data_IF_108130967502
#
_entry.id   IF_108130967502
#
_cell.length_a   1.000
_cell.length_b   1.000
_cell.length_c   1.000
_cell.angle_alpha   90.00
_cell.angle_beta   90.00
_cell.angle_gamma   90.00
#
_symmetry.space_group_name_H-M   'P 1'
#
loop_
_entity.id
_entity.type
_entity.pdbx_description
1 polymer ?
#
# COMPACT_ATOMS: atom_id res chain seq x y z
N UNK A 1 -10.03 -10.56 62.75
CA UNK A 1 -8.83 -9.14 62.42
C UNK A 1 -7.53 -10.35 62.17
N UNK A 2 -6.41 -10.21 61.16
CA UNK A 2 -5.72 -10.91 60.38
C UNK A 2 -4.88 -10.23 59.45
N UNK A 3 -4.75 -9.16 59.94
CA UNK A 3 -3.47 -8.43 58.75
C UNK A 3 -2.86 -9.49 58.10
N UNK A 4 -2.67 -9.45 56.36
CA UNK A 4 -1.88 -10.68 55.80
C UNK A 4 -0.40 -8.71 55.23
N UNK A 5 0.43 -9.21 55.81
CA UNK A 5 2.12 -8.23 55.83
C UNK A 5 2.16 -8.47 54.26
N UNK A 6 2.67 -8.20 53.16
CA UNK A 6 3.37 -8.55 52.45
C UNK A 6 5.58 -8.41 52.97
N UNK A 7 6.15 -9.29 52.13
CA UNK A 7 7.26 -9.38 52.65
C UNK A 7 7.59 -9.27 50.77
N UNK A 8 8.81 -8.46 50.61
CA UNK A 8 9.17 -8.45 49.07
C UNK A 8 10.35 -9.05 48.48
N UNK A 9 10.47 -9.99 47.33
CA UNK A 9 11.18 -10.50 47.10
C UNK A 9 12.41 -10.02 46.75
N UNK A 10 13.22 -9.73 47.53
CA UNK A 10 14.31 -8.97 46.73
C UNK A 10 15.53 -9.12 47.80
N UNK A 11 16.26 -10.61 47.70
CA UNK A 11 17.85 -10.36 48.18
C UNK A 11 18.27 -12.07 48.05
N UNK A 12 18.96 -12.15 47.09
CA UNK A 12 19.92 -13.30 46.66
C UNK A 12 21.14 -12.71 45.73
N UNK A 13 21.77 -12.13 46.21
CA UNK A 13 23.30 -11.81 45.59
C UNK A 13 23.80 -13.23 45.72
N UNK A 14 24.01 -14.10 44.48
CA UNK A 14 24.76 -15.33 44.45
C UNK A 14 25.97 -15.04 44.33
N UNK A 15 26.77 -15.67 45.65
CA UNK A 15 27.95 -15.86 46.57
C UNK A 15 28.92 -16.59 45.39
N UNK A 16 30.42 -15.78 45.42
CA UNK A 16 30.94 -16.15 44.54
C UNK A 16 32.03 -17.37 44.91
N UNK A 17 31.44 -18.55 44.47
CA UNK A 17 32.45 -19.93 44.34
C UNK A 17 32.52 -20.86 43.25
N UNK A 18 33.57 -20.72 43.09
CA UNK A 18 34.08 -22.10 41.59
C UNK A 18 33.61 -22.74 41.21
N UNK A 19 33.47 -22.16 39.85
CA UNK A 19 33.32 -22.94 38.47
C UNK A 19 34.26 -23.39 38.16
N UNK A 20 34.82 -24.64 38.32
CA UNK A 20 35.29 -26.20 38.05
C UNK A 20 34.47 -27.10 36.68
N UNK A 21 35.33 -26.61 35.64
CA UNK A 21 34.74 -27.59 34.32
C UNK A 21 33.59 -28.00 33.89
N UNK A 22 33.66 -27.36 32.54
CA UNK A 22 32.96 -27.02 31.61
C UNK A 22 33.73 -27.15 30.17
N UNK A 23 34.24 -27.63 29.33
CA UNK A 23 35.06 -27.36 28.72
C UNK A 23 34.08 -27.33 27.11
N UNK A 24 33.46 -26.32 27.32
CA UNK A 24 32.60 -25.62 26.40
C UNK A 24 33.27 -25.26 24.94
N UNK A 25 33.39 -26.29 23.54
CA UNK A 25 34.18 -26.16 22.48
C UNK A 25 34.43 -24.83 21.93
N UNK A 26 35.50 -24.36 22.15
CA UNK A 26 35.65 -23.01 21.66
C UNK A 26 35.80 -22.86 20.57
N UNK A 27 35.56 -24.53 19.56
CA UNK A 27 35.74 -24.53 18.13
C UNK A 27 34.54 -24.16 17.82
N UNK A 28 32.58 -24.67 18.88
CA UNK A 28 31.70 -23.80 18.35
C UNK A 28 31.48 -22.27 18.16
N UNK A 29 32.34 -21.92 19.26
CA UNK A 29 31.98 -20.15 19.58
C UNK A 29 32.48 -19.94 17.98
N UNK A 30 33.66 -19.81 17.94
CA UNK A 30 34.33 -19.89 16.83
C UNK A 30 34.16 -19.59 15.25
N UNK A 31 33.16 -20.85 15.35
CA UNK A 31 32.29 -21.55 14.38
C UNK A 31 30.97 -20.33 13.98
N UNK A 32 30.49 -20.10 15.02
CA UNK A 32 29.48 -19.47 15.01
C UNK A 32 29.73 -17.62 14.40
N UNK A 33 31.00 -17.32 15.07
CA UNK A 33 31.55 -16.00 14.92
C UNK A 33 31.75 -15.90 13.43
N UNK A 34 32.44 -16.84 12.99
CA UNK A 34 32.88 -17.36 11.44
C UNK A 34 31.80 -16.68 10.50
N UNK A 35 30.52 -17.57 10.82
CA UNK A 35 29.27 -17.53 10.33
C UNK A 35 28.67 -15.87 10.01
N UNK A 36 29.07 -15.48 11.35
CA UNK A 36 28.47 -14.07 11.18
C UNK A 36 29.39 -12.75 10.93
N UNK A 37 30.81 -13.22 10.34
CA UNK A 37 31.71 -12.62 9.83
C UNK A 37 31.64 -12.74 8.11
N UNK A 38 30.95 -13.72 7.96
CA UNK A 38 30.67 -13.57 6.24
C UNK A 38 29.95 -12.09 5.99
N UNK A 39 30.63 -12.22 4.58
CA UNK A 39 30.02 -10.85 4.28
C UNK A 39 28.80 -11.19 3.42
N UNK A 40 27.66 -11.03 3.41
CA UNK A 40 25.96 -10.85 3.10
C UNK A 40 26.49 -9.88 2.21
N UNK A 41 26.88 -9.64 1.20
CA UNK A 41 26.28 -8.84 -0.15
C UNK A 41 25.30 -8.90 -0.08
N UNK A 42 24.36 -7.92 0.56
CA UNK A 42 23.01 -7.47 0.17
C UNK A 42 23.49 -6.37 -0.78
N UNK A 43 23.15 -6.28 -1.72
CA UNK A 43 22.98 -5.37 -2.67
C UNK A 43 21.71 -5.06 -2.62
N UNK A 44 21.68 -3.95 -1.31
CA UNK A 44 21.16 -2.99 -2.23
C UNK A 44 21.21 -1.99 -3.15
N UNK A 45 20.12 -2.77 -3.98
CA UNK A 45 19.66 -1.73 -5.42
C UNK A 45 19.10 -0.61 -5.15
N UNK A 46 20.16 0.65 -5.21
CA UNK A 46 19.68 1.45 -5.29
C UNK A 46 18.97 2.11 -6.68
N UNK A 47 17.74 1.72 -6.75
CA UNK A 47 16.58 2.06 -7.77
C UNK A 47 16.84 3.50 -8.10
N UNK A 48 18.15 3.80 -8.64
CA UNK A 48 18.07 5.12 -9.49
C UNK A 48 17.01 5.75 -9.59
N UNK A 49 16.37 7.02 -9.10
CA UNK A 49 15.00 7.10 -9.08
C UNK A 49 15.15 8.18 -10.27
N UNK A 50 14.89 7.28 -11.30
CA UNK A 50 13.82 7.57 -12.57
C UNK A 50 12.49 8.00 -12.12
N UNK A 51 12.21 9.10 -12.57
CA UNK A 51 10.81 9.58 -12.80
C UNK A 51 10.00 8.86 -12.70
N UNK A 52 9.82 7.62 -12.57
CA UNK A 52 8.91 6.53 -13.22
C UNK A 52 7.37 7.22 -12.31
N UNK A 53 6.81 8.10 -13.38
CA UNK A 53 5.22 8.42 -13.15
C UNK A 53 4.88 7.45 -13.43
N UNK A 54 3.92 6.67 -13.15
CA UNK A 54 2.94 5.29 -13.22
C UNK A 54 2.16 6.29 -13.75
N UNK A 55 1.66 7.11 -13.68
CA UNK A 55 0.26 7.70 -14.83
C UNK A 55 0.84 8.83 -15.52
N UNK A 56 0.45 8.01 -17.24
CA UNK A 56 1.57 8.81 -18.42
C UNK A 56 0.00 9.95 -18.98
N UNK A 57 -0.92 9.17 -19.27
CA UNK A 57 -2.08 9.88 -20.49
C UNK A 57 -3.42 9.55 -19.78
N UNK A 58 -4.96 10.25 -19.69
CA UNK A 58 -6.08 9.64 -19.65
C UNK A 58 -6.78 10.27 -20.72
N UNK A 59 -7.71 9.72 -21.28
CA UNK A 59 -9.17 9.90 -22.16
C UNK A 59 -10.36 9.04 -21.74
N UNK A 60 -11.01 9.79 -22.11
CA UNK A 60 -12.70 8.92 -22.17
C UNK A 60 -13.20 9.00 -22.69
N UNK A 61 -14.71 7.89 -22.86
CA UNK A 61 -15.32 7.75 -24.37
C UNK A 61 -16.76 7.42 -23.18
N UNK A 62 -17.60 7.97 -23.82
CA UNK A 62 -18.82 8.11 -23.18
C UNK A 62 -19.69 6.97 -23.84
N UNK A 63 -20.40 6.09 -23.34
CA UNK A 63 -21.66 4.56 -23.85
C UNK A 63 -22.36 5.32 -24.96
N UNK A 64 -23.07 7.06 -25.17
CA UNK A 64 -23.55 7.55 -25.55
C UNK A 64 -22.98 7.75 -27.65
N UNK A 65 -21.91 7.85 -27.25
CA UNK A 65 -20.97 8.05 -28.57
C UNK A 65 -20.79 6.69 -28.95
N UNK A 66 -20.98 5.65 -28.61
CA UNK A 66 -20.72 4.43 -29.22
C UNK A 66 -21.32 3.67 -30.66
N UNK A 67 -22.48 4.54 -30.27
CA UNK A 67 -24.10 4.01 -31.51
C UNK A 67 -23.46 5.12 -32.40
N UNK A 68 -22.66 5.88 -32.20
CA UNK A 68 -22.52 6.48 -33.45
C UNK A 68 -21.43 5.98 -34.99
N UNK A 69 -21.35 6.65 -35.98
CA UNK A 69 -20.65 5.90 -37.10
C UNK A 69 -18.65 6.60 -36.70
N UNK A 70 -18.61 6.86 -35.77
CA UNK A 70 -17.20 7.27 -35.30
C UNK A 70 -17.55 7.75 -33.55
N UNK A 71 -16.97 7.04 -32.82
CA UNK A 71 -16.58 7.87 -31.78
C UNK A 71 -15.63 7.68 -31.20
N UNK A 72 -14.35 9.25 -30.88
CA UNK A 72 -13.40 9.51 -30.60
C UNK A 72 -13.26 9.61 -29.03
N UNK A 73 -12.10 9.52 -28.29
CA UNK A 73 -11.84 9.58 -26.56
C UNK A 73 -12.03 11.22 -27.02
N UNK A 74 -11.90 12.31 -25.52
CA UNK A 74 -11.89 13.18 -25.58
C UNK A 74 -10.70 13.33 -24.05
N UNK A 75 -9.74 13.77 -24.04
CA UNK A 75 -8.76 14.17 -23.01
C UNK A 75 -9.05 15.51 -21.86
N UNK A 76 -9.56 14.88 -20.43
CA UNK A 76 -10.20 15.47 -19.18
C UNK A 76 -8.42 16.66 -18.71
N UNK A 77 -8.65 17.54 -18.31
CA UNK A 77 -7.79 18.26 -17.14
C UNK A 77 -7.33 17.33 -16.54
N UNK A 78 -8.27 16.79 -15.58
CA UNK A 78 -8.24 16.12 -14.19
C UNK A 78 -8.57 14.87 -14.19
N UNK A 79 -7.99 13.85 -13.70
CA UNK A 79 -7.89 12.09 -13.45
C UNK A 79 -8.50 12.34 -11.74
N UNK A 80 -9.40 12.02 -11.17
CA UNK A 80 -9.89 11.88 -10.05
C UNK A 80 -10.19 10.40 -9.39
N UNK A 81 -9.31 9.59 -8.94
CA UNK A 81 -9.74 7.97 -8.41
C UNK A 81 -10.07 8.16 -6.86
N UNK A 82 -11.33 7.50 -6.67
CA UNK A 82 -11.75 8.04 -5.30
C UNK A 82 -11.85 6.79 -4.80
N UNK A 83 -11.77 6.16 -3.70
CA UNK A 83 -12.01 4.84 -2.32
C UNK A 83 -12.21 5.14 -1.77
N UNK A 84 -13.38 4.35 -1.62
CA UNK A 84 -14.58 4.37 -0.48
C UNK A 84 -15.51 3.12 -0.55
N UNK A 85 -16.24 2.93 0.12
CA UNK A 85 -16.99 1.63 0.45
C UNK A 85 -18.24 2.19 0.81
N UNK A 86 -19.80 1.15 0.68
CA UNK A 86 -20.98 1.72 1.34
C UNK A 86 -21.06 1.58 2.79
N UNK A 87 -20.09 0.82 3.82
CA UNK A 87 -20.43 0.82 4.84
C UNK A 87 -19.65 1.75 5.82
N UNK A 88 -18.87 2.77 4.99
CA UNK A 88 -17.86 3.81 5.78
C UNK A 88 -18.88 5.58 5.58
N UNK A 89 -19.14 5.21 6.65
CA UNK A 89 -19.99 6.58 7.14
C UNK A 89 -19.24 7.85 6.72
N UNK A 90 -17.54 7.76 6.98
CA UNK A 90 -16.79 9.11 6.32
C UNK A 90 -17.12 9.19 5.30
N UNK A 91 -17.40 8.35 4.07
CA UNK A 91 -17.27 8.35 2.90
C UNK A 91 -18.23 9.11 2.09
N UNK A 92 -19.56 9.38 2.78
CA UNK A 92 -21.04 10.00 2.61
C UNK A 92 -20.64 11.10 2.25
N UNK A 93 -19.91 12.45 2.95
CA UNK A 93 -19.63 13.31 3.25
C UNK A 93 -18.52 13.87 1.65
N UNK A 94 -17.64 12.88 1.16
CA UNK A 94 -16.61 12.77 -0.39
C UNK A 94 -17.94 12.77 -0.79
N UNK A 95 -18.20 11.40 -0.82
CA UNK A 95 -19.32 11.07 -2.53
C UNK A 95 -20.30 12.45 -3.12
N UNK A 96 -20.47 13.69 -1.94
CA UNK A 96 -21.66 14.57 -2.08
C UNK A 96 -20.57 15.36 -2.37
N UNK A 97 -19.51 15.38 -2.12
CA UNK A 97 -18.14 16.74 -2.62
C UNK A 97 -17.92 16.42 -3.94
N UNK A 98 -17.57 15.50 -4.25
CA UNK A 98 -16.81 14.63 -5.29
C UNK A 98 -18.19 15.02 -6.61
N UNK A 99 -19.23 14.77 -6.65
CA UNK A 99 -20.63 14.70 -7.10
C UNK A 99 -20.59 16.35 -7.76
N UNK A 100 -19.94 17.41 -7.12
CA UNK A 100 -20.43 18.42 -7.39
C UNK A 100 -19.51 19.23 -8.74
N UNK A 101 -18.47 18.21 -9.00
CA UNK A 101 -17.37 18.77 -9.46
C UNK A 101 -17.71 18.41 -11.10
N UNK A 102 -16.90 19.36 -11.71
CA UNK A 102 -17.41 19.33 -13.01
C UNK A 102 -17.02 17.97 -14.09
N UNK A 103 -17.55 17.77 -14.25
CA UNK A 103 -17.70 16.19 -15.39
C UNK A 103 -17.39 16.50 -16.70
N UNK A 104 -17.22 17.80 -17.32
CA UNK A 104 -16.81 18.37 -18.53
C UNK A 104 -15.28 18.49 -18.58
N UNK A 105 -14.62 18.26 -17.43
CA UNK A 105 -13.35 19.11 -17.36
C UNK A 105 -12.13 17.57 -16.58
N UNK A 106 -13.45 17.46 -16.14
CA UNK A 106 -12.77 16.23 -14.98
C UNK A 106 -13.40 14.74 -15.29
N UNK A 107 -12.65 13.96 -15.00
CA UNK A 107 -13.05 12.10 -15.04
C UNK A 107 -12.80 12.18 -13.47
N UNK A 108 -14.05 11.31 -12.60
CA UNK A 108 -14.08 10.81 -11.63
C UNK A 108 -14.38 9.17 -12.06
N UNK A 109 -13.40 8.44 -11.27
CA UNK A 109 -13.76 7.06 -11.16
C UNK A 109 -13.77 6.77 -9.88
N UNK A 110 -14.64 5.78 -9.31
CA UNK A 110 -15.08 5.54 -7.86
C UNK A 110 -14.66 4.30 -7.85
N UNK A 111 -13.65 3.63 -6.59
CA UNK A 111 -13.55 2.32 -6.54
C UNK A 111 -13.67 1.89 -5.37
N UNK A 112 -14.50 0.78 -4.85
CA UNK A 112 -14.49 0.35 -3.52
C UNK A 112 -13.88 -1.03 -3.87
N UNK A 113 -12.67 -0.97 -2.94
CA UNK A 113 -11.31 -1.91 -2.62
C UNK A 113 -12.02 -3.01 -1.16
N UNK A 114 -12.98 -2.48 -0.60
CA UNK A 114 -12.91 -3.37 0.22
C UNK A 114 -14.12 -4.79 0.35
N UNK A 115 -13.98 -5.69 0.46
CA UNK A 115 -14.13 -7.16 0.33
C UNK A 115 -15.42 -7.22 0.87
N UNK A 116 -16.01 -6.45 1.31
CA UNK A 116 -17.08 -6.48 2.83
C UNK A 116 -17.92 -5.77 1.76
N UNK A 117 -18.10 -5.33 0.74
CA UNK A 117 -19.42 -4.54 -0.08
C UNK A 117 -19.53 -5.53 -1.00
N UNK A 118 -21.25 -5.75 -1.63
CA UNK A 118 -21.48 -6.23 -2.73
C UNK A 118 -21.12 -5.53 -4.21
N UNK A 119 -20.01 -4.17 -3.97
CA UNK A 119 -19.89 -3.77 -5.19
C UNK A 119 -18.10 -3.59 -5.23
N UNK A 120 -17.61 -4.57 -4.20
CA UNK A 120 -16.23 -4.90 -4.17
C UNK A 120 -15.86 -5.13 -5.76
N UNK A 121 -14.82 -4.50 -6.10
CA UNK A 121 -14.04 -4.85 -7.28
C UNK A 121 -12.68 -5.28 -7.17
N UNK A 122 -11.94 -6.49 -7.10
CA UNK A 122 -10.47 -6.72 -7.08
C UNK A 122 -9.90 -5.68 -7.68
N UNK A 123 -10.02 -5.17 -8.93
CA UNK A 123 -8.79 -3.99 -9.94
C UNK A 123 -9.00 -2.73 -8.58
N UNK A 124 -10.07 -2.23 -8.05
CA UNK A 124 -9.92 -1.62 -7.43
C UNK A 124 -9.10 -2.02 -6.18
N UNK A 125 -9.10 -2.69 -5.36
CA UNK A 125 -8.27 -3.51 -4.23
C UNK A 125 -7.16 -3.38 -4.57
N UNK A 126 -6.98 -3.79 -5.54
CA UNK A 126 -5.16 -4.26 -6.37
C UNK A 126 -4.61 -2.89 -6.60
N UNK A 127 -5.51 -1.87 -7.37
CA UNK A 127 -5.39 -0.23 -7.67
C UNK A 127 -4.80 0.57 -6.21
N UNK A 128 -5.79 -0.18 -4.71
CA UNK A 128 -5.45 0.76 -3.36
C UNK A 128 -4.14 0.30 -2.55
N UNK A 129 -4.30 -1.05 -2.62
CA UNK A 129 -3.13 -1.69 -1.76
C UNK A 129 -1.81 -1.54 -2.42
N UNK A 130 -1.40 -1.98 -4.01
CA UNK A 130 -0.39 -2.10 -4.58
C UNK A 130 0.24 -0.98 -5.62
N UNK A 131 -0.38 -0.19 -6.14
CA UNK A 131 -0.08 0.72 -7.07
C UNK A 131 -0.13 1.95 -5.90
N UNK A 132 -0.96 2.55 -5.25
CA UNK A 132 -1.28 3.34 -4.39
C UNK A 132 -1.08 3.59 -3.36
N UNK A 133 -0.79 2.31 -2.52
CA UNK A 133 -0.61 1.55 -1.32
C UNK A 133 -1.05 2.21 -0.36
N UNK A 134 -2.39 2.39 -0.41
CA UNK A 134 -3.23 3.36 0.23
C UNK A 134 -3.82 2.91 2.22
N UNK A 135 -3.66 3.58 2.78
CA UNK A 135 -3.76 3.14 4.26
C UNK A 135 -4.97 3.02 5.07
N UNK A 136 -6.11 3.63 4.40
CA UNK A 136 -7.69 4.05 4.43
C UNK A 136 -8.49 4.59 3.75
N UNK A 137 -9.53 4.15 3.76
CA UNK A 137 -10.88 5.08 3.46
C UNK A 137 -11.41 6.15 4.14
N UNK A 138 -11.86 7.30 3.72
CA UNK A 138 -11.76 7.40 2.19
C UNK A 138 -10.61 7.73 1.95
N UNK A 139 -9.97 7.80 0.48
CA UNK A 139 -8.62 8.62 0.30
C UNK A 139 -9.37 9.11 -1.33
N UNK A 140 -8.63 9.97 -1.79
CA UNK A 140 -8.75 10.55 -3.07
C UNK A 140 -6.91 11.04 -3.73
N UNK A 141 -6.71 9.65 -5.02
CA UNK A 141 -5.78 10.54 -5.67
C UNK A 141 -6.47 11.25 -6.66
N UNK A 142 -5.82 12.35 -6.71
CA UNK A 142 -5.51 13.09 -8.29
C UNK A 142 -4.67 13.10 -9.14
N UNK A 143 -4.89 13.00 -10.26
CA UNK A 143 -4.06 12.80 -11.33
C UNK A 143 -2.58 11.68 -11.30
N UNK A 144 -2.79 10.72 -10.36
CA UNK A 144 -2.18 9.43 -10.18
C UNK A 144 -0.91 10.18 -9.36
N UNK A 145 -0.94 11.24 -8.52
CA UNK A 145 0.13 11.78 -7.94
C UNK A 145 -0.69 12.29 -6.57
N UNK A 146 -1.28 13.54 -6.41
CA UNK A 146 -2.24 13.91 -5.53
C UNK A 146 -2.84 13.46 -4.85
N UNK A 147 -2.55 13.02 -3.50
CA UNK A 147 -3.43 12.49 -2.20
C UNK A 147 -4.02 13.58 -1.38
N UNK A 148 -5.23 13.11 -1.19
CA UNK A 148 -6.40 13.20 0.34
C UNK A 148 -6.41 12.61 0.50
N UNK A 149 -6.48 12.36 2.00
CA UNK A 149 -6.79 11.41 2.85
C UNK A 149 -7.78 11.43 3.73
N UNK A 150 -8.92 11.00 4.20
CA UNK A 150 -9.84 10.93 4.70
C UNK A 150 -11.03 12.24 4.77
N UNK A 151 -12.28 12.28 5.17
CA UNK A 151 -13.03 13.34 4.66
C UNK A 151 -12.51 14.86 4.96
N UNK A 152 -11.50 15.23 5.77
CA UNK A 152 -11.20 16.52 6.40
C UNK A 152 -10.29 16.93 5.14
N UNK A 153 -9.49 16.29 4.45
CA UNK A 153 -9.01 16.26 3.40
C UNK A 153 -9.93 16.26 2.38
N UNK A 154 -10.28 15.68 2.08
CA UNK A 154 -11.27 15.45 0.69
C UNK A 154 -11.96 16.59 0.22
N UNK A 155 -11.82 17.26 1.58
CA UNK A 155 -13.39 18.55 1.15
C UNK A 155 -12.23 19.70 0.72
N UNK A 156 -10.85 19.54 0.40
CA UNK A 156 -9.88 20.65 -0.18
C UNK A 156 -9.64 20.52 -1.80
N UNK A 157 -10.76 19.39 -2.40
CA UNK A 157 -10.18 18.95 -3.70
C UNK A 157 -10.07 19.95 -4.66
N UNK A 158 -11.73 20.50 -4.44
CA UNK A 158 -11.46 21.80 -5.87
C UNK A 158 -10.54 22.55 -5.30
N UNK A 159 -10.08 23.18 -4.19
CA UNK A 159 -8.89 23.77 -4.37
C UNK A 159 -7.58 23.25 -4.69
N UNK A 160 -7.40 21.86 -4.24
CA UNK A 160 -6.20 20.96 -5.49
C UNK A 160 -6.24 20.55 -6.83
N UNK A 161 -7.72 20.88 -7.58
CA UNK A 161 -7.63 20.53 -8.84
C UNK A 161 -7.67 22.16 -9.65
N UNK A 162 -7.78 23.23 -8.92
CA UNK A 162 -7.23 24.37 -9.25
C UNK A 162 -6.00 25.05 -9.30
N UNK A 163 -5.25 24.15 -8.37
CA UNK A 163 -3.80 23.87 -8.45
C UNK A 163 -2.96 22.96 -9.14
N UNK A 164 -3.84 22.31 -10.08
CA UNK A 164 -3.15 21.29 -10.88
C UNK A 164 -2.45 21.87 -11.99
N UNK A 165 -1.43 21.57 -11.85
CA UNK A 165 -0.24 21.75 -13.31
C UNK A 165 0.01 20.37 -14.61
N UNK A 166 -0.81 19.36 -13.83
CA UNK A 166 -0.18 18.17 -14.86
C UNK A 166 -1.33 18.61 -16.39
N UNK A 167 -0.19 17.88 -16.81
CA UNK A 167 -0.86 17.60 -18.14
C UNK A 167 -0.68 16.30 -18.94
N UNK A 168 -1.82 15.97 -19.14
CA UNK A 168 -1.52 14.19 -19.89
C UNK A 168 -1.66 13.83 -20.95
N UNK A 169 -0.37 13.38 -21.44
CA UNK A 169 0.01 13.57 -22.41
C UNK A 169 0.66 12.02 -22.89
N UNK A 170 0.54 10.94 -24.10
CA UNK A 170 1.18 10.12 -24.34
C UNK A 170 0.62 9.23 -25.14
N UNK A 171 -0.99 9.26 -25.56
CA UNK A 171 -1.91 8.84 -26.34
C UNK A 171 -2.30 9.82 -26.78
N UNK A 172 -1.85 9.74 -28.60
CA UNK A 172 -2.48 10.25 -30.01
C UNK A 172 -3.95 10.76 -30.28
N UNK A 173 -4.38 9.20 -30.02
CA UNK A 173 -5.43 8.59 -30.95
C UNK A 173 -6.49 7.68 -30.13
N UNK A 174 -8.07 7.60 -29.42
CA UNK A 174 -8.77 6.48 -29.24
C UNK A 174 -10.00 6.46 -30.18
N UNK A 175 -10.34 5.84 -30.97
CA UNK A 175 -11.49 5.57 -31.90
C UNK A 175 -11.83 4.10 -31.43
N UNK A 176 -13.24 3.95 -31.63
CA UNK A 176 -14.16 2.97 -31.24
C UNK A 176 -14.83 2.60 -32.88
N UNK A 177 -15.21 1.47 -33.51
CA UNK A 177 -15.55 0.87 -34.44
C UNK A 177 -16.01 -0.03 -34.85
N UNK A 178 -17.69 -0.22 -35.05
CA UNK A 178 -17.89 -1.90 -34.96
C UNK A 178 -17.16 -2.83 -33.91
N UNK A 179 -17.42 -2.23 -32.76
CA UNK A 179 -16.99 -3.39 -31.84
C UNK A 179 -15.61 -3.57 -31.40
N UNK A 180 -14.78 -2.95 -32.49
CA UNK A 180 -13.45 -2.96 -32.25
C UNK A 180 -12.87 -1.75 -31.47
N UNK A 181 -11.88 -1.02 -30.73
CA UNK A 181 -11.21 -0.17 -30.31
C UNK A 181 -9.94 -0.35 -30.81
N UNK A 182 -9.64 0.71 -31.39
CA UNK A 182 -8.02 1.38 -31.97
C UNK A 182 -7.51 2.29 -31.16
N UNK A 183 -6.25 2.52 -30.95
CA UNK A 183 -5.44 3.35 -30.09
C UNK A 183 -4.23 3.82 -31.20
N UNK A 184 -3.62 4.72 -30.40
CA UNK A 184 -2.35 5.24 -30.98
C UNK A 184 -1.73 5.42 -29.56
N UNK A 185 -0.69 4.81 -28.90
CA UNK A 185 -0.24 5.75 -27.73
C UNK A 185 1.63 5.18 -27.95
N UNK A 186 2.05 5.95 -26.74
CA UNK A 186 3.55 5.65 -26.62
C UNK A 186 4.14 4.45 -26.23
N UNK A 187 4.88 3.70 -26.80
CA UNK A 187 5.12 2.23 -26.44
C UNK A 187 5.83 1.76 -25.52
N UNK A 188 5.54 0.73 -24.60
CA UNK A 188 6.65 0.69 -23.19
C UNK A 188 5.23 0.79 -22.49
N UNK A 189 4.12 1.22 -22.40
CA UNK A 189 3.21 1.11 -21.39
C UNK A 189 2.01 0.36 -21.48
N UNK A 190 1.18 0.27 -20.63
CA UNK A 190 0.19 -0.38 -20.74
C UNK A 190 -0.92 0.67 -20.74
N UNK A 191 -2.32 0.01 -21.44
CA UNK A 191 -3.44 0.84 -21.51
C UNK A 191 -4.68 0.30 -21.09
N UNK A 192 -4.63 0.52 -19.95
CA UNK A 192 -5.38 0.12 -18.89
C UNK A 192 -6.75 0.89 -19.15
N UNK A 193 -8.09 0.13 -19.36
CA UNK A 193 -9.49 0.60 -19.86
C UNK A 193 -10.20 0.29 -18.38
N UNK A 194 -10.69 1.28 -18.01
CA UNK A 194 -11.83 0.96 -16.50
C UNK A 194 -13.06 1.34 -17.30
N UNK A 195 -14.01 0.44 -16.84
CA UNK A 195 -15.29 0.14 -17.20
C UNK A 195 -15.97 0.91 -16.32
N UNK A 196 -17.00 1.83 -16.61
CA UNK A 196 -17.93 2.74 -15.32
C UNK A 196 -19.08 2.25 -15.56
N UNK A 197 -19.85 1.91 -14.57
CA UNK A 197 -20.97 2.26 -14.47
C UNK A 197 -21.99 2.90 -13.07
N UNK A 198 -23.01 3.15 -13.22
CA UNK A 198 -24.15 3.84 -12.16
C UNK A 198 -24.60 2.43 -11.61
N UNK A 199 -23.86 2.29 -10.21
CA UNK A 199 -24.23 1.14 -9.28
C UNK A 199 -25.11 1.67 -7.78
N UNK A 200 -26.36 0.97 -7.85
CA UNK A 200 -27.28 1.10 -6.15
C UNK A 200 -26.34 0.97 -5.25
N UNK A 201 -25.95 1.87 -4.19
CA UNK A 201 -25.67 1.47 -3.09
C UNK A 201 -26.16 0.14 -2.64
N UNK A 202 -25.80 -0.29 -1.31
CA UNK A 202 -26.00 -1.67 -0.67
C UNK A 202 -26.81 -1.23 0.42
N UNK A 203 -26.39 0.21 1.00
CA UNK A 203 -27.50 0.13 2.12
C UNK A 203 -28.37 1.50 1.98
N UNK A 204 -28.02 2.16 1.36
CA UNK A 204 -28.62 3.75 1.29
C UNK A 204 -29.65 3.72 -0.34
N UNK A 205 -30.49 4.55 -0.28
CA UNK A 205 -31.27 4.53 -1.71
C UNK A 205 -30.79 6.13 -2.65
N UNK A 206 -29.64 5.60 -2.78
CA UNK A 206 -28.81 6.42 -4.13
C UNK A 206 -27.93 5.29 -4.79
N UNK A 207 -27.35 5.84 -5.84
CA UNK A 207 -26.58 4.98 -6.25
C UNK A 207 -25.01 5.85 -7.15
N UNK A 208 -24.01 5.13 -6.94
CA UNK A 208 -22.71 5.62 -6.84
C UNK A 208 -22.68 5.54 -8.80
N UNK A 209 -22.36 7.09 -9.08
CA UNK A 209 -21.83 7.35 -10.47
C UNK A 209 -20.87 6.73 -10.35
N UNK A 210 -20.13 6.69 -11.97
CA UNK A 210 -18.85 6.47 -12.26
C UNK A 210 -18.12 4.88 -11.23
N UNK A 211 -19.01 4.04 -10.83
CA UNK A 211 -18.31 3.21 -10.02
C UNK A 211 -17.60 2.01 -11.11
N UNK A 212 -16.15 2.16 -11.13
CA UNK A 212 -15.14 0.50 -11.39
C UNK A 212 -16.02 -0.30 -11.49
N UNK A 213 -16.38 -0.63 -12.48
CA UNK A 213 -17.27 -2.51 -12.54
C UNK A 213 -16.07 -3.89 -13.25
N UNK A 214 -15.27 -3.25 -14.38
CA UNK A 214 -14.44 -4.18 -15.24
C UNK A 214 -13.56 -3.19 -15.69
N UNK A 215 -12.23 -4.02 -15.58
CA UNK A 215 -10.60 -3.26 -16.30
C UNK A 215 -10.51 -4.61 -17.07
N UNK A 216 -10.18 -3.68 -18.59
CA UNK A 216 -9.47 -4.26 -19.55
C UNK A 216 -7.76 -3.78 -19.67
N UNK A 217 -6.86 -4.59 -19.92
CA UNK A 217 -5.89 -4.13 -19.74
C UNK A 217 -5.24 -4.62 -21.36
N UNK A 218 -4.22 -3.79 -22.12
CA UNK A 218 -3.39 -4.08 -23.27
C UNK A 218 -1.76 -3.48 -23.13
N UNK A 219 -1.12 -4.17 -23.79
CA UNK A 219 0.40 -3.41 -24.15
C UNK A 219 -0.22 -2.53 -24.99
N UNK A 220 0.79 -1.19 -24.86
CA UNK A 220 0.33 -0.04 -25.85
C UNK A 220 0.83 0.01 -27.22
N UNK A 221 1.64 -1.33 -27.19
CA UNK A 221 2.08 -1.86 -28.84
C UNK A 221 0.92 -2.10 -29.49
N UNK A 222 0.19 -2.75 -28.75
CA UNK A 222 -1.50 -3.47 -29.39
C UNK A 222 -2.11 -1.97 -30.08
N UNK A 223 -2.52 -2.09 -31.49
CA UNK A 223 -3.20 -0.89 -32.18
C UNK A 223 -4.51 -1.07 -31.87
N UNK A 224 -4.87 -2.48 -31.74
CA UNK A 224 -6.49 -2.51 -31.34
C UNK A 224 -6.56 -3.64 -30.71
N UNK A 225 -8.15 -4.16 -30.09
CA UNK A 225 -8.95 -4.73 -29.50
C UNK A 225 -10.23 -4.72 -29.73
N UNK A 226 -10.83 -6.15 -30.39
CA UNK A 226 -12.42 -6.10 -30.27
C UNK A 226 -12.58 -6.34 -28.71
N UNK A 227 -13.30 -5.64 -28.36
CA UNK A 227 -14.53 -5.10 -26.93
C UNK A 227 -16.07 -5.18 -27.10
N UNK A 228 -16.62 -5.78 -28.36
CA UNK A 228 -18.15 -5.56 -28.28
C UNK A 228 -18.54 -6.46 -27.21
N UNK A 229 -18.49 -7.72 -27.21
CA UNK A 229 -18.42 -8.63 -26.01
C UNK A 229 -18.77 -7.89 -24.86
N UNK A 230 -17.61 -6.91 -23.94
CA UNK A 230 -17.55 -6.62 -22.97
C UNK A 230 -18.18 -5.47 -22.91
N UNK A 231 -18.80 -4.94 -23.78
CA UNK A 231 -19.88 -3.61 -23.86
C UNK A 231 -21.19 -3.94 -23.90
N UNK A 232 -21.55 -5.11 -23.84
CA UNK A 232 -23.04 -5.86 -23.98
C UNK A 232 -24.09 -5.22 -23.17
N UNK A 233 -25.16 -4.74 -23.46
CA UNK A 233 -25.91 -3.87 -22.62
C UNK A 233 -25.34 -2.75 -21.51
N UNK A 234 -24.28 -1.96 -21.68
CA UNK A 234 -23.73 -1.45 -21.05
C UNK A 234 -23.85 0.33 -21.29
N UNK A 235 -24.22 0.99 -20.26
CA UNK A 235 -24.09 2.10 -19.93
C UNK A 235 -23.47 2.92 -18.95
N UNK A 236 -22.87 3.81 -19.39
CA UNK A 236 -21.69 4.00 -18.13
C UNK A 236 -20.33 5.14 -19.46
N UNK A 237 -19.24 4.99 -18.79
CA UNK A 237 -18.07 5.60 -19.53
C UNK A 237 -16.68 4.57 -19.25
N UNK A 238 -16.07 5.06 -20.30
CA UNK A 238 -14.99 4.06 -20.57
C UNK A 238 -13.72 4.98 -20.19
N UNK A 239 -12.54 4.82 -19.15
CA UNK A 239 -11.71 5.82 -18.88
C UNK A 239 -10.50 4.98 -19.75
N UNK A 240 -9.72 5.10 -20.33
CA UNK A 240 -8.09 4.38 -20.91
C UNK A 240 -7.37 5.20 -19.65
N UNK A 241 -6.30 4.96 -19.25
CA UNK A 241 -5.21 5.35 -18.54
C UNK A 241 -3.97 4.55 -19.18
N UNK A 242 -3.19 5.58 -19.61
CA UNK A 242 -1.77 5.13 -20.36
C UNK A 242 -0.36 5.07 -18.86
N UNK A 243 -1.01 3.49 -18.28
CA UNK A 243 0.07 3.42 -17.00
C UNK A 243 1.45 2.68 -17.47
N UNK A 244 2.14 3.02 -16.31
CA UNK A 244 3.04 2.03 -16.03
C UNK A 244 2.70 0.61 -15.18
N UNK A 245 3.34 -0.52 -14.97
CA UNK A 245 3.22 -1.28 -13.62
C UNK A 245 4.60 -0.93 -12.69
N UNK A 246 3.68 -0.55 -11.67
CA UNK A 246 4.60 -0.19 -10.49
C UNK A 246 3.75 0.26 -9.13
N UNK A 247 4.49 0.70 -8.09
CA UNK A 247 3.96 1.56 -7.03
C UNK A 247 4.01 3.09 -7.57
N UNK A 248 3.00 3.99 -7.05
CA UNK A 248 2.88 5.25 -7.69
C UNK A 248 3.60 6.10 -6.30
N UNK A 249 4.22 7.34 -6.68
CA UNK A 249 5.07 7.83 -5.08
C UNK A 249 3.39 9.25 -5.22
N UNK A 250 2.97 8.88 -4.47
CA UNK A 250 2.05 10.20 -3.90
C UNK A 250 2.35 10.92 -3.03
N UNK A 251 2.05 12.19 -3.15
CA UNK A 251 2.32 13.36 -2.49
C UNK A 251 1.01 13.72 -1.81
N UNK A 252 1.00 14.46 -0.65
CA UNK A 252 0.18 14.84 0.22
C UNK A 252 0.09 16.01 -0.37
N UNK A 253 -1.80 16.31 -1.12
CA UNK A 253 -2.31 17.71 -1.78
C UNK A 253 -3.21 18.58 -0.25
N UNK A 254 -2.96 18.09 0.81
CA UNK A 254 -4.05 18.59 1.91
C UNK A 254 -2.86 19.46 2.93
N UNK A 255 -2.99 20.30 3.78
CA UNK A 255 -2.01 21.08 4.31
C UNK A 255 -2.94 20.72 5.47
N UNK A 256 -3.71 19.95 6.09
CA UNK A 256 -4.77 19.45 7.22
C UNK A 256 -4.00 18.42 7.63
N UNK A 257 -3.79 18.01 8.92
CA UNK A 257 -3.52 16.63 9.02
C UNK A 257 -4.43 15.68 8.64
N UNK A 258 -3.72 14.38 8.12
CA UNK A 258 -4.23 12.84 8.29
C UNK A 258 -5.13 12.44 9.31
N UNK A 259 -6.04 13.13 10.36
CA UNK A 259 -6.27 12.28 10.96
C UNK A 259 -5.20 12.67 12.57
N UNK A 260 -5.31 11.75 13.82
CA UNK A 260 -4.45 11.59 14.71
C UNK A 260 -2.40 10.98 14.22
N UNK A 261 -2.72 11.06 13.07
CA UNK A 261 -1.14 10.51 12.06
C UNK A 261 -1.11 11.14 11.09
N UNK A 262 -0.05 12.43 11.62
CA UNK A 262 0.98 13.19 10.66
C UNK A 262 2.20 12.40 10.17
N UNK A 263 1.98 11.88 8.86
CA UNK A 263 2.97 11.37 8.18
C UNK A 263 4.01 12.01 7.57
N UNK A 264 4.05 13.48 7.53
CA UNK A 264 4.63 14.69 7.16
C UNK A 264 4.90 15.10 8.75
N UNK A 265 5.12 14.56 9.92
CA UNK A 265 6.11 15.17 10.46
C UNK A 265 7.91 14.52 10.18
N UNK A 266 8.24 15.85 9.52
CA UNK A 266 9.49 15.72 9.26
C UNK A 266 10.34 15.90 10.39
N UNK A 267 10.83 14.40 11.37
CA UNK A 267 11.77 14.19 12.07
C UNK A 267 12.84 14.66 11.49
N UNK A 268 12.93 15.84 10.59
CA UNK A 268 14.70 16.45 10.72
C UNK A 268 14.85 17.42 11.69
N UNK A 269 13.84 17.19 12.81
CA UNK A 269 15.21 17.94 13.94
C UNK A 269 15.57 16.95 14.76
N UNK A 270 15.61 15.84 14.70
CA UNK A 270 15.65 14.37 15.18
C UNK A 270 16.96 13.71 14.63
N UNK A 271 17.66 14.45 12.92
CA UNK A 271 18.27 13.71 12.65
C UNK A 271 19.80 14.58 11.67
N UNK A 272 19.70 15.43 12.28
CA UNK A 272 21.09 17.01 12.57
C UNK A 272 22.03 16.20 13.48
N UNK A 273 21.33 16.52 14.72
CA UNK A 273 22.08 15.74 15.74
C UNK A 273 22.75 14.51 15.83
N UNK A 274 22.29 13.57 15.34
CA UNK A 274 22.95 12.04 14.50
C UNK A 274 23.89 12.17 13.24
N UNK A 275 24.28 12.73 12.90
CA UNK A 275 24.85 13.08 11.70
C UNK A 275 26.91 12.95 11.90
N UNK A 276 27.23 12.61 13.40
CA UNK A 276 28.49 12.18 14.29
C UNK A 276 28.73 10.44 14.67
N UNK A 277 28.82 10.08 13.49
CA UNK A 277 29.46 8.44 13.67
C UNK A 277 28.10 7.58 12.91
N UNK A 278 28.51 7.43 11.49
CA UNK A 278 27.48 6.67 10.43
C UNK A 278 28.36 5.34 11.69
N UNK A 279 28.07 4.58 12.20
CA UNK A 279 28.34 3.35 12.66
C UNK A 279 27.66 2.21 11.28
N UNK A 280 28.42 1.39 11.22
CA UNK A 280 28.31 0.47 10.05
C UNK A 280 27.21 -0.16 10.46
N UNK A 281 26.30 -0.36 9.51
CA UNK A 281 24.96 -1.73 9.64
C UNK A 281 25.51 -2.67 9.72
N UNK A 282 26.65 -3.36 9.78
CA UNK A 282 27.20 -4.88 10.18
C UNK A 282 27.52 -4.17 12.03
N UNK A 283 27.75 -3.41 12.31
CA UNK A 283 28.35 -3.14 13.63
C UNK A 283 26.64 -2.92 14.44
N UNK A 284 25.70 -2.15 14.00
CA UNK A 284 24.54 -2.25 14.30
C UNK A 284 23.98 -3.60 14.86
N UNK A 285 23.94 -4.41 13.57
CA UNK A 285 23.45 -5.86 13.35
C UNK A 285 24.09 -6.86 14.62
N UNK A 286 25.55 -6.16 14.69
CA UNK A 286 26.45 -7.38 15.69
C UNK A 286 26.12 -6.90 17.31
N UNK A 287 25.59 -5.36 17.40
CA UNK A 287 24.89 -5.36 18.49
C UNK A 287 23.78 -5.68 19.00
N UNK A 288 22.76 -5.32 18.36
CA UNK A 288 21.64 -5.97 18.51
C UNK A 288 21.57 -7.20 18.44
N UNK A 289 22.02 -8.36 18.03
CA UNK A 289 22.65 -9.64 17.85
C UNK A 289 22.79 -9.62 19.93
N UNK A 290 23.86 -9.31 20.13
CA UNK A 290 24.30 -9.12 21.24
C UNK A 290 23.36 -9.18 22.09
N UNK A 291 22.87 -8.25 22.52
CA UNK A 291 21.49 -7.39 23.17
C UNK A 291 20.18 -8.93 23.32
N UNK A 292 20.17 -9.11 21.95
CA UNK A 292 18.48 -10.04 22.09
C UNK A 292 19.28 -11.52 22.84
N UNK A 293 20.77 -11.69 22.66
CA UNK A 293 21.43 -12.97 23.17
C UNK A 293 21.49 -12.47 25.03
N UNK A 294 21.87 -11.61 25.19
CA UNK A 294 22.24 -11.50 26.84
C UNK A 294 20.34 -11.50 27.24
N UNK A 295 19.52 -10.97 26.82
CA UNK A 295 18.20 -11.34 27.32
C UNK A 295 17.61 -12.54 26.95
N UNK A 296 17.71 -13.04 26.51
CA UNK A 296 18.15 -14.80 25.96
C UNK A 296 18.55 -15.55 27.28
N UNK A 297 19.52 -15.12 27.55
CA UNK A 297 20.62 -16.08 28.28
C UNK A 297 19.85 -16.17 29.97
N UNK A 298 18.81 -15.67 30.81
CA UNK A 298 18.14 -16.20 31.76
C UNK A 298 17.31 -17.49 31.48
N UNK A 299 16.47 -17.23 30.43
CA UNK A 299 15.53 -18.41 29.95
C UNK A 299 16.46 -19.81 29.26
N UNK A 300 17.79 -19.26 29.00
CA UNK A 300 18.54 -20.44 28.49
C UNK A 300 19.11 -21.48 30.09
N UNK A 301 19.74 -20.83 30.93
CA UNK A 301 20.21 -20.92 31.84
C UNK A 301 18.83 -22.23 32.67
N UNK A 302 17.88 -21.15 32.80
CA UNK A 302 16.48 -21.83 33.51
C UNK A 302 16.42 -23.53 32.66
N UNK A 303 16.05 -23.38 31.50
CA UNK A 303 15.78 -24.51 30.40
C UNK A 303 16.87 -25.43 30.95
N UNK A 304 18.50 -25.49 30.93
CA UNK A 304 19.17 -26.19 31.69
C UNK A 304 19.41 -26.90 32.65
N UNK A 305 18.82 -25.92 33.65
CA UNK A 305 18.39 -26.16 34.92
C UNK A 305 16.95 -27.04 35.19
N UNK A 306 16.35 -27.23 34.32
CA UNK A 306 15.09 -28.40 34.47
C UNK A 306 15.49 -29.99 33.30
N UNK A 307 16.29 -29.68 32.26
CA UNK A 307 17.10 -30.32 31.87
C UNK A 307 17.65 -31.66 32.85
N UNK A 308 18.51 -30.96 34.15
CA UNK A 308 19.21 -31.86 35.17
C UNK A 308 18.20 -32.54 36.04
N UNK A 309 16.90 -32.11 35.90
CA UNK A 309 16.00 -33.09 37.04
C UNK A 309 15.50 -33.87 36.97
N UNK A 310 15.27 -34.58 35.40
CA UNK A 310 14.94 -35.91 35.25
C UNK A 310 15.85 -36.95 35.64
N UNK A 311 14.98 -37.60 36.54
CA UNK A 311 15.82 -38.85 37.49
C UNK A 311 16.12 -39.71 36.81
N UNK A 312 17.34 -40.50 36.70
CA UNK A 312 17.63 -41.52 36.53
C UNK A 312 16.70 -42.64 36.64
N UNK A 313 16.08 -43.55 35.81
CA UNK A 313 15.00 -44.41 36.23
C UNK A 313 15.50 -45.51 36.47
N UNK A 314 15.74 -46.28 37.62
CA UNK A 314 16.01 -48.07 38.19
C UNK A 314 14.61 -48.33 38.51
N UNK A 315 14.68 -49.53 37.45
CA UNK A 315 13.28 -50.48 37.71
C UNK A 315 13.82 -51.32 39.08
N UNK A 316 12.82 -51.24 40.10
CA UNK A 316 12.51 -52.12 41.17
C UNK A 316 11.36 -53.05 40.47
N UNK A 317 11.31 -54.32 41.03
CA UNK A 317 10.70 -55.38 40.67
C UNK A 317 9.34 -55.51 41.58
N UNK A 318 8.20 -56.45 40.70
CA UNK A 318 7.12 -57.40 41.56
C UNK A 318 7.00 -57.19 43.32
N UNK A 319 6.15 -57.11 43.94
CA UNK A 319 5.14 -57.90 44.30
C UNK A 319 3.99 -56.95 45.21
#
# INVERSE_FOLDING_TARGET
>A
MGRRKGTPFFNTCPNFHTIIGAKFSVHIMVLFLIIAFLPNHVTSEEVESQDTRVLLDVNVMDSTCLDEESCTSWRPNNLIEYFGADWCEPCIEVEEEIRSIDSNQSVIIQHHPSNSDQTFFIQSKMKFENQYRLLFIPSIVVNGESLLTGSSQALEINQVLENQNQTFSGISDISYMNGTLYWNASDGYNLNIWKLENTMHEFENYSHPNLATSLLSFKSENKSANISEWLENWDGRLVFMLEDIGPAKLISASTLPSGNYDFNSDDSKYSEELRNEKLNPSTIAIITGLIMLAILLPALIMFQGLRKLEPEDKPEEEE
#
